data_IF_719795583296
#
_entry.id   IF_719795583296
#
_cell.length_a   1.000
_cell.length_b   1.000
_cell.length_c   1.000
_cell.angle_alpha   90.00
_cell.angle_beta   90.00
_cell.angle_gamma   90.00
#
_symmetry.space_group_name_H-M   'P 1'
#
loop_
_entity.id
_entity.type
_entity.pdbx_description
1 polymer ?
#
# COMPACT_ATOMS: atom_id res chain seq x y z
N UNK A 1 51.55 -15.90 47.01
CA UNK A 1 50.59 -16.96 46.07
C UNK A 1 49.46 -16.28 46.08
N UNK A 2 49.19 -14.98 45.09
CA UNK A 2 48.10 -14.31 45.31
C UNK A 2 46.96 -14.89 44.27
N UNK A 3 46.13 -15.89 43.98
CA UNK A 3 45.19 -16.09 42.96
C UNK A 3 44.09 -15.34 42.21
N UNK A 4 45.12 -15.02 41.45
CA UNK A 4 44.07 -13.77 40.40
C UNK A 4 42.91 -14.54 39.86
N UNK A 5 41.63 -14.16 40.75
CA UNK A 5 40.43 -14.25 40.00
C UNK A 5 39.99 -13.68 38.68
N UNK A 6 40.42 -14.86 37.19
CA UNK A 6 40.21 -14.00 36.02
C UNK A 6 38.31 -13.94 36.12
N UNK A 7 37.35 -12.71 35.98
CA UNK A 7 36.53 -12.58 36.07
C UNK A 7 36.50 -12.53 34.41
N UNK A 8 35.83 -14.22 34.07
CA UNK A 8 35.32 -13.65 32.64
C UNK A 8 34.36 -12.70 32.19
N UNK A 9 34.91 -12.12 31.48
CA UNK A 9 33.55 -11.12 30.38
C UNK A 9 32.19 -11.79 30.08
N UNK A 10 31.81 -11.70 30.88
CA UNK A 10 30.23 -12.68 30.35
C UNK A 10 29.51 -11.81 29.27
N UNK A 11 29.86 -11.75 28.48
CA UNK A 11 29.49 -11.32 26.91
C UNK A 11 27.98 -11.80 26.77
N UNK A 12 26.90 -11.12 28.06
CA UNK A 12 25.89 -11.42 27.56
C UNK A 12 25.81 -10.17 26.47
N UNK A 13 25.34 -10.63 25.60
CA UNK A 13 24.71 -9.74 24.06
C UNK A 13 23.45 -9.43 25.00
N UNK A 14 23.18 -8.08 25.25
CA UNK A 14 21.73 -7.52 25.64
C UNK A 14 21.09 -8.03 23.68
N UNK A 15 20.27 -8.89 23.73
CA UNK A 15 19.22 -9.26 22.70
C UNK A 15 18.57 -7.65 22.62
N UNK A 16 18.79 -6.74 21.43
CA UNK A 16 18.13 -5.68 21.57
C UNK A 16 16.50 -6.15 21.00
N UNK A 17 15.64 -5.58 21.72
CA UNK A 17 13.95 -6.05 21.46
C UNK A 17 13.91 -5.58 20.25
N UNK A 18 13.77 -6.48 19.03
CA UNK A 18 13.87 -6.19 17.60
C UNK A 18 12.20 -5.74 17.53
N UNK A 19 12.37 -4.71 17.19
CA UNK A 19 11.18 -3.87 16.82
C UNK A 19 10.22 -4.37 15.47
N UNK A 20 9.39 -5.30 15.15
CA UNK A 20 8.82 -5.01 13.60
C UNK A 20 7.39 -4.31 13.57
N UNK A 21 8.14 -3.84 12.49
CA UNK A 21 7.13 -2.94 11.82
C UNK A 21 5.67 -3.52 11.39
N UNK A 22 4.69 -3.08 11.79
CA UNK A 22 3.26 -3.68 11.71
C UNK A 22 2.87 -3.57 10.12
N UNK A 23 3.41 -3.34 9.08
CA UNK A 23 3.08 -3.03 7.85
C UNK A 23 4.76 -3.70 7.18
N UNK A 24 4.19 -4.77 5.90
CA UNK A 24 4.88 -4.94 5.02
C UNK A 24 5.53 -4.43 3.80
N UNK A 25 6.30 -4.29 2.94
CA UNK A 25 7.09 -3.98 1.71
C UNK A 25 5.79 -3.98 0.91
N UNK A 26 5.57 -2.94 0.49
CA UNK A 26 4.24 -2.96 -0.59
C UNK A 26 2.58 -2.05 0.19
N UNK A 27 2.80 -1.85 1.42
CA UNK A 27 1.27 -1.51 2.26
C UNK A 27 1.65 0.25 2.14
N UNK A 28 1.43 0.54 1.21
CA UNK A 28 1.54 1.82 0.52
C UNK A 28 0.09 2.80 0.98
N UNK A 29 0.79 4.06 1.60
CA UNK A 29 -0.51 4.87 1.48
C UNK A 29 -0.20 6.14 0.56
N UNK A 30 0.47 5.89 -0.26
CA UNK A 30 1.00 6.90 -1.46
C UNK A 30 -0.28 8.30 -2.15
N UNK A 31 -1.64 7.40 -2.50
CA UNK A 31 -2.78 8.14 -2.82
C UNK A 31 -3.75 8.49 -1.77
N UNK A 32 -3.16 8.46 -0.58
CA UNK A 32 -4.34 8.65 0.60
C UNK A 32 -3.91 10.57 1.02
N UNK A 33 -3.91 11.31 0.92
CA UNK A 33 -4.69 12.45 1.23
C UNK A 33 -4.90 13.22 2.79
N UNK A 34 -5.17 12.07 3.41
CA UNK A 34 -5.96 12.44 5.15
C UNK A 34 -5.34 11.41 5.98
N UNK A 35 -4.85 12.12 6.99
CA UNK A 35 -4.39 11.05 7.93
C UNK A 35 -4.90 11.63 9.04
N UNK A 36 -5.07 10.68 10.83
CA UNK A 36 -5.83 11.48 11.57
C UNK A 36 -4.64 11.93 12.55
N UNK A 37 -4.45 13.52 12.90
CA UNK A 37 -3.05 14.20 13.66
C UNK A 37 -3.83 13.82 14.99
N UNK A 38 -4.60 13.52 15.64
CA UNK A 38 -4.90 13.33 17.01
C UNK A 38 -4.38 14.55 18.00
N UNK A 39 -4.72 15.42 17.38
CA UNK A 39 -4.66 17.08 18.01
C UNK A 39 -4.46 16.84 19.86
N UNK A 40 -5.33 15.99 20.51
CA UNK A 40 -5.16 16.06 21.73
C UNK A 40 -4.16 15.23 22.66
N UNK A 41 -3.42 14.46 21.52
CA UNK A 41 -2.66 13.44 21.85
C UNK A 41 -1.06 14.32 21.60
N UNK A 42 -1.49 14.93 20.27
CA UNK A 42 0.08 15.75 20.02
C UNK A 42 -0.14 16.98 21.00
N UNK A 43 -1.01 17.76 21.65
CA UNK A 43 -0.77 18.80 22.16
C UNK A 43 -0.33 18.71 23.40
N UNK A 44 -0.49 17.64 24.23
CA UNK A 44 0.33 16.84 25.58
C UNK A 44 0.73 16.45 25.47
N UNK A 45 1.94 15.84 24.48
CA UNK A 45 2.54 15.03 24.29
C UNK A 45 4.17 15.69 24.65
N UNK A 46 5.07 15.01 25.17
CA UNK A 46 6.55 15.27 25.83
C UNK A 46 7.42 16.03 25.08
N UNK A 47 6.91 15.45 23.49
CA UNK A 47 7.58 15.93 22.77
C UNK A 47 7.41 17.74 22.51
N UNK A 48 6.04 17.77 22.78
CA UNK A 48 5.80 19.29 23.02
C UNK A 48 6.40 19.77 23.77
N UNK A 49 5.91 19.48 24.73
CA UNK A 49 6.60 20.01 26.16
C UNK A 49 7.72 20.25 26.17
N UNK A 50 9.05 19.52 25.93
CA UNK A 50 10.35 19.77 25.52
C UNK A 50 10.14 20.91 24.49
N UNK A 51 9.74 20.25 24.04
CA UNK A 51 10.23 21.36 22.53
C UNK A 51 10.17 22.59 22.77
N UNK A 52 9.33 23.09 23.29
CA UNK A 52 8.79 24.29 24.22
C UNK A 52 9.76 24.68 24.83
N UNK A 53 9.78 24.20 26.49
CA UNK A 53 10.92 24.54 27.18
C UNK A 53 12.15 24.88 27.40
N UNK A 54 12.84 23.97 25.66
CA UNK A 54 14.01 23.90 25.67
C UNK A 54 14.12 25.04 24.36
N UNK A 55 13.66 25.53 23.81
CA UNK A 55 13.35 26.82 23.05
C UNK A 55 13.13 26.43 21.42
N UNK A 56 13.06 24.70 21.55
CA UNK A 56 13.65 24.23 19.91
C UNK A 56 11.83 24.55 19.35
N UNK A 57 11.21 25.02 19.30
CA UNK A 57 9.77 25.27 19.14
C UNK A 57 9.67 25.08 17.27
N UNK A 58 11.05 25.43 16.93
CA UNK A 58 10.99 24.72 15.31
C UNK A 58 11.21 23.26 14.74
N UNK A 59 11.50 22.44 15.70
CA UNK A 59 11.10 21.14 15.93
C UNK A 59 9.77 20.68 15.37
N UNK A 60 9.05 21.45 15.94
CA UNK A 60 7.64 20.97 15.90
C UNK A 60 6.90 20.91 14.15
N UNK A 61 7.69 22.04 13.65
CA UNK A 61 6.93 22.23 12.11
C UNK A 61 8.34 20.99 11.46
N UNK A 62 8.70 20.66 11.73
CA UNK A 62 9.94 19.87 11.27
C UNK A 62 9.67 18.53 11.07
N UNK A 63 9.02 17.90 12.31
CA UNK A 63 8.63 17.37 13.20
C UNK A 63 7.40 16.88 12.28
N UNK A 64 6.21 17.75 11.72
CA UNK A 64 4.98 17.66 11.61
C UNK A 64 5.36 17.09 9.74
N UNK A 65 5.96 18.06 9.47
CA UNK A 65 6.60 17.62 8.09
C UNK A 65 6.89 15.87 7.72
N UNK A 66 8.04 15.70 8.36
CA UNK A 66 8.37 14.25 8.55
C UNK A 66 7.09 13.00 8.67
N UNK A 67 6.64 13.12 9.75
CA UNK A 67 5.12 12.76 9.91
C UNK A 67 4.66 12.65 8.35
N UNK A 68 4.11 13.75 8.32
CA UNK A 68 3.27 13.64 7.11
C UNK A 68 3.81 12.93 5.45
N UNK A 69 5.57 13.08 5.65
CA UNK A 69 6.16 12.04 4.66
C UNK A 69 6.45 11.00 4.66
N UNK A 70 6.08 10.75 6.26
CA UNK A 70 6.43 9.07 6.40
C UNK A 70 5.40 8.22 5.73
N UNK A 71 3.58 9.05 5.85
CA UNK A 71 2.84 8.29 5.37
C UNK A 71 3.07 7.81 3.73
N UNK A 72 3.35 8.90 2.97
CA UNK A 72 3.92 8.44 1.97
C UNK A 72 4.86 7.42 1.07
N UNK A 73 5.36 6.69 2.54
CA UNK A 73 6.68 5.86 1.83
C UNK A 73 6.31 4.39 1.99
N UNK A 74 7.02 3.67 1.61
CA UNK A 74 6.57 2.10 1.67
C UNK A 74 7.65 1.74 2.35
N UNK A 75 7.41 0.64 3.41
CA UNK A 75 5.64 0.83 3.94
C UNK A 75 5.45 2.04 4.35
N UNK A 76 4.00 2.46 4.22
CA UNK A 76 3.87 3.55 5.13
C UNK A 76 3.91 3.94 6.58
N UNK A 77 4.34 5.32 6.73
CA UNK A 77 4.84 5.56 8.28
C UNK A 77 6.20 5.38 8.52
N UNK A 78 6.42 4.79 7.97
CA UNK A 78 8.14 4.84 8.24
C UNK A 78 9.11 6.09 7.55
N UNK A 79 9.81 5.95 7.90
CA UNK A 79 11.38 6.98 7.40
C UNK A 79 12.67 6.10 7.17
N UNK A 80 13.39 6.35 6.08
CA UNK A 80 14.72 5.81 5.96
C UNK A 80 15.65 6.81 6.93
N UNK A 81 16.81 5.79 7.60
CA UNK A 81 17.82 6.05 8.21
C UNK A 81 18.81 6.50 7.52
N UNK A 82 18.66 7.58 6.88
CA UNK A 82 19.85 8.65 6.05
C UNK A 82 19.84 9.10 5.77
N UNK A 83 20.86 10.37 6.49
CA UNK A 83 21.18 11.77 6.63
C UNK A 83 20.58 12.74 5.59
N UNK A 84 21.28 12.08 4.14
CA UNK A 84 20.83 12.83 3.12
C UNK A 84 19.25 12.64 2.28
N UNK A 85 18.69 11.79 2.93
CA UNK A 85 17.11 11.20 2.24
C UNK A 85 16.33 11.92 3.41
N UNK A 86 16.96 12.16 4.66
CA UNK A 86 15.83 12.91 5.95
C UNK A 86 16.07 14.19 5.21
N UNK A 87 17.68 14.58 5.54
CA UNK A 87 17.44 16.62 4.86
C UNK A 87 16.59 16.67 4.04
N UNK A 88 16.21 15.61 2.74
CA UNK A 88 15.50 16.24 1.50
C UNK A 88 14.03 15.87 1.76
N UNK A 89 13.78 14.69 2.92
CA UNK A 89 12.04 14.97 3.05
C UNK A 89 11.52 15.72 4.51
N UNK A 90 12.88 16.42 5.17
CA UNK A 90 12.75 17.37 6.34
C UNK A 90 12.68 18.78 5.62
N UNK A 91 12.94 18.82 4.14
CA UNK A 91 13.02 19.97 3.56
C UNK A 91 14.24 21.16 4.00
N UNK A 92 15.34 20.84 4.26
CA UNK A 92 16.56 21.22 4.73
C UNK A 92 17.57 21.18 3.30
N UNK A 93 17.42 20.60 2.48
CA UNK A 93 17.79 20.38 0.67
C UNK A 93 19.33 20.19 1.09
N UNK A 94 20.25 21.17 0.93
CA UNK A 94 21.53 20.86 0.83
C UNK A 94 22.41 21.36 2.39
N UNK A 95 21.19 21.71 3.01
CA UNK A 95 22.08 22.22 4.17
C UNK A 95 21.74 20.81 5.25
N UNK A 96 22.60 19.95 5.24
CA UNK A 96 22.89 18.77 5.84
C UNK A 96 23.62 19.04 7.53
N UNK A 97 24.26 20.35 7.76
CA UNK A 97 24.85 20.36 9.21
C UNK A 97 23.45 21.00 10.05
N UNK A 98 22.42 21.66 9.41
CA UNK A 98 21.57 22.73 9.49
C UNK A 98 20.31 21.11 9.92
N UNK A 99 20.20 20.09 9.19
CA UNK A 99 19.39 18.81 9.23
C UNK A 99 20.04 17.82 10.52
N UNK A 100 21.37 17.93 10.78
CA UNK A 100 21.90 17.17 11.72
C UNK A 100 21.47 17.75 13.11
N UNK A 101 21.88 19.07 12.78
CA UNK A 101 21.57 19.81 14.13
C UNK A 101 20.01 19.69 14.75
N UNK A 102 19.34 19.34 14.09
CA UNK A 102 18.05 19.59 14.45
C UNK A 102 17.60 17.96 14.53
N UNK A 103 17.92 17.05 13.75
CA UNK A 103 17.90 15.41 13.51
C UNK A 103 17.28 14.84 15.23
N UNK A 104 17.55 14.96 16.40
CA UNK A 104 17.66 14.31 17.40
C UNK A 104 16.39 14.72 18.31
N UNK A 105 16.38 16.35 18.35
CA UNK A 105 15.14 16.92 18.61
C UNK A 105 13.60 15.90 17.17
N UNK A 106 13.80 16.17 16.30
CA UNK A 106 12.74 16.30 15.33
C UNK A 106 12.43 14.75 15.07
N UNK A 107 13.30 13.73 15.53
CA UNK A 107 13.20 12.18 15.73
C UNK A 107 12.85 12.01 16.82
N UNK A 108 12.19 12.37 17.97
CA UNK A 108 11.57 12.16 18.96
C UNK A 108 10.59 11.01 18.51
N UNK A 109 10.84 10.04 19.32
CA UNK A 109 10.12 8.40 19.23
C UNK A 109 10.21 7.82 18.26
N UNK A 110 11.07 7.98 17.05
CA UNK A 110 11.61 7.29 16.29
C UNK A 110 12.36 6.66 16.42
N UNK A 111 12.32 4.99 16.26
CA UNK A 111 14.03 4.38 16.31
C UNK A 111 13.60 2.98 15.42
N UNK A 112 14.59 2.42 15.24
CA UNK A 112 14.98 1.03 14.18
C UNK A 112 13.61 0.35 14.07
N UNK A 113 13.47 -0.20 12.71
CA UNK A 113 12.69 -1.52 12.76
C UNK A 113 13.21 -2.31 11.57
N UNK A 114 12.52 -3.33 12.35
CA UNK A 114 12.44 -4.86 11.40
C UNK A 114 11.12 -4.74 9.90
N UNK A 115 11.38 -4.93 9.07
CA UNK A 115 10.36 -4.71 7.72
C UNK A 115 10.06 -6.02 7.42
N UNK A 116 8.93 -6.97 7.24
CA UNK A 116 9.03 -7.83 6.64
C UNK A 116 8.37 -7.88 5.06
N UNK A 117 8.62 -9.07 4.62
CA UNK A 117 8.50 -9.34 3.10
C UNK A 117 9.70 -8.50 2.47
N UNK A 118 9.36 -8.78 0.62
CA UNK A 118 10.49 -7.90 -0.20
C UNK A 118 10.59 -6.71 -0.33
N UNK A 119 11.14 -5.54 -0.61
CA UNK A 119 11.03 -4.27 -0.97
C UNK A 119 10.47 -4.69 -2.63
N UNK A 120 9.95 -4.03 -2.75
CA UNK A 120 9.67 -4.14 -4.05
C UNK A 120 10.33 -2.89 -4.83
N UNK A 121 10.74 -2.26 -4.17
CA UNK A 121 11.90 -0.98 -4.38
C UNK A 121 13.51 -1.46 -4.77
N UNK A 122 14.07 -1.94 -5.82
CA UNK A 122 15.32 -2.58 -6.14
C UNK A 122 16.74 -1.41 -5.39
N UNK A 123 15.94 -0.46 -4.67
CA UNK A 123 17.25 0.54 -3.97
C UNK A 123 17.67 -0.35 -2.41
N UNK A 124 18.67 -0.73 -2.50
CA UNK A 124 19.05 -1.46 -1.42
C UNK A 124 18.56 -0.74 -0.05
N UNK A 125 18.08 -1.94 0.61
CA UNK A 125 17.63 -2.27 2.04
C UNK A 125 18.25 -1.00 3.22
N UNK A 126 17.80 -0.11 3.54
CA UNK A 126 18.29 1.09 3.78
C UNK A 126 17.33 0.95 5.65
N UNK A 127 18.02 1.06 6.67
CA UNK A 127 17.32 0.82 7.94
C UNK A 127 16.43 1.50 7.70
N UNK A 128 15.18 1.42 8.63
CA UNK A 128 14.24 2.19 8.48
C UNK A 128 13.36 2.30 10.14
N UNK A 129 13.52 3.69 9.95
CA UNK A 129 12.60 4.33 11.37
C UNK A 129 11.52 4.11 11.57
N UNK A 130 10.86 3.44 12.34
CA UNK A 130 9.27 3.99 12.47
C UNK A 130 8.92 4.81 13.97
N UNK A 131 8.00 5.35 14.29
CA UNK A 131 7.32 5.43 15.51
C UNK A 131 6.11 4.90 16.03
N UNK A 132 5.92 4.23 16.79
CA UNK A 132 5.02 3.94 18.13
C UNK A 132 3.58 4.61 17.32
N UNK A 133 3.49 5.39 17.44
CA UNK A 133 1.84 6.55 16.98
C UNK A 133 1.62 6.44 15.75
N UNK A 134 2.87 6.57 14.95
CA UNK A 134 2.42 7.00 13.27
C UNK A 134 2.33 5.58 12.73
N UNK A 135 2.78 4.24 13.43
CA UNK A 135 2.86 2.79 12.79
C UNK A 135 0.98 2.46 13.54
N UNK A 136 0.30 2.71 14.11
CA UNK A 136 -1.05 2.61 14.63
C UNK A 136 -1.78 3.07 13.89
N UNK A 137 -1.23 4.36 13.26
CA UNK A 137 -1.98 4.97 12.33
C UNK A 137 -2.22 4.58 11.14
N UNK A 138 -0.72 4.31 10.93
CA UNK A 138 -0.64 3.46 9.69
C UNK A 138 -1.47 2.23 8.84
N UNK A 139 -1.45 1.72 10.50
CA UNK A 139 -1.83 0.19 10.15
C UNK A 139 -3.27 0.34 10.10
N UNK A 140 -4.23 1.21 10.67
CA UNK A 140 -5.44 1.50 10.38
C UNK A 140 -5.52 1.92 9.19
N UNK A 141 -5.31 3.17 8.41
CA UNK A 141 -5.42 3.42 7.33
C UNK A 141 -5.00 2.59 6.20
N UNK A 142 -4.57 1.76 6.34
CA UNK A 142 -4.07 0.35 5.60
C UNK A 142 -4.95 -0.23 5.67
N UNK A 143 -5.81 -0.89 6.92
CA UNK A 143 -6.86 -1.71 7.17
C UNK A 143 -8.08 -1.37 6.53
N UNK A 144 -8.68 -0.09 6.46
CA UNK A 144 -9.98 1.14 5.97
C UNK A 144 -9.61 1.00 4.20
N UNK A 145 -8.05 0.79 4.24
CA UNK A 145 -7.85 1.61 2.46
C UNK A 145 -8.39 -0.07 1.85
N UNK A 146 -7.90 -1.53 2.88
CA UNK A 146 -7.92 -2.49 2.29
C UNK A 146 -9.22 -2.94 1.54
N UNK A 147 -9.96 -2.83 2.61
CA UNK A 147 -11.70 -2.54 2.67
C UNK A 147 -12.27 -2.25 1.79
N UNK A 148 -12.09 -0.49 1.41
CA UNK A 148 -12.18 0.42 0.46
C UNK A 148 -12.21 -0.58 -0.96
N UNK A 149 -10.76 -0.68 -1.25
CA UNK A 149 -10.39 -1.34 -2.18
C UNK A 149 -11.04 -3.01 -2.90
N UNK A 150 -10.67 -3.80 -1.73
CA UNK A 150 -11.97 -5.04 -2.08
C UNK A 150 -12.97 -5.24 -2.47
N UNK A 151 -13.91 -3.53 -1.67
CA UNK A 151 -15.41 -3.39 -1.97
C UNK A 151 -15.20 -2.59 -3.64
N UNK A 152 -14.64 -2.02 -3.50
CA UNK A 152 -13.98 -1.63 -5.37
C UNK A 152 -14.34 -2.56 -6.43
N UNK A 153 -13.37 -3.37 -5.99
CA UNK A 153 -13.41 -4.79 -6.75
C UNK A 153 -14.53 -5.67 -7.16
N UNK A 154 -15.11 -5.26 -5.70
CA UNK A 154 -16.23 -6.68 -6.08
C UNK A 154 -17.55 -5.97 -6.64
N UNK A 155 -17.11 -4.34 -6.46
CA UNK A 155 -18.51 -3.37 -7.02
C UNK A 155 -18.29 -3.76 -8.88
N UNK A 156 -17.11 -3.19 -9.12
CA UNK A 156 -16.68 -3.40 -10.78
C UNK A 156 -16.46 -4.85 -11.42
N UNK A 157 -16.17 -6.01 -10.70
CA UNK A 157 -16.45 -7.37 -11.12
C UNK A 157 -18.12 -7.93 -11.30
N UNK A 158 -18.94 -6.90 -10.04
CA UNK A 158 -20.69 -6.97 -10.13
C UNK A 158 -20.87 -6.46 -11.56
N UNK A 159 -20.74 -5.46 -11.74
CA UNK A 159 -20.59 -4.84 -13.10
C UNK A 159 -20.24 -5.35 -14.20
N UNK A 160 -18.87 -6.09 -14.08
CA UNK A 160 -18.83 -6.70 -15.51
C UNK A 160 -19.10 -7.80 -15.40
N UNK A 161 -19.84 -9.01 -14.56
CA UNK A 161 -20.98 -9.78 -14.53
C UNK A 161 -22.20 -9.36 -15.25
N UNK A 162 -22.56 -8.03 -14.64
CA UNK A 162 -23.78 -7.76 -15.26
C UNK A 162 -23.72 -7.26 -16.89
N UNK A 163 -22.91 -6.69 -16.97
CA UNK A 163 -22.34 -6.33 -18.87
C UNK A 163 -22.56 -7.60 -19.80
N UNK A 164 -21.83 -8.85 -18.89
CA UNK A 164 -21.67 -10.29 -19.90
C UNK A 164 -22.90 -10.88 -19.65
N UNK A 165 -23.68 -10.90 -18.67
CA UNK A 165 -25.53 -11.55 -19.08
C UNK A 165 -26.32 -10.66 -20.18
N UNK A 166 -26.03 -9.58 -19.99
CA UNK A 166 -26.66 -8.92 -21.43
C UNK A 166 -26.02 -9.53 -22.47
N UNK A 167 -24.92 -9.45 -22.49
CA UNK A 167 -23.76 -9.54 -24.10
C UNK A 167 -24.58 -11.31 -24.35
N UNK A 168 -24.35 -12.27 -22.98
CA UNK A 168 -24.52 -13.46 -23.48
C UNK A 168 -26.37 -13.77 -23.66
N UNK A 169 -27.00 -12.65 -23.62
CA UNK A 169 -28.58 -12.85 -23.94
C UNK A 169 -28.50 -12.17 -25.67
N UNK A 170 -27.78 -11.10 -26.01
CA UNK A 170 -27.93 -10.77 -27.19
C UNK A 170 -27.14 -12.01 -28.21
N UNK A 171 -26.04 -12.95 -27.57
CA UNK A 171 -25.62 -13.64 -28.36
C UNK A 171 -26.41 -15.07 -28.25
N UNK A 172 -27.44 -14.82 -28.15
CA UNK A 172 -28.49 -15.79 -27.57
C UNK A 172 -28.09 -17.46 -27.08
N UNK A 173 -27.29 -17.41 -26.34
CA UNK A 173 -26.72 -18.20 -25.62
C UNK A 173 -28.20 -18.79 -24.26
N UNK A 174 -27.69 -20.50 -24.23
CA UNK A 174 -28.50 -20.48 -23.79
C UNK A 174 -28.72 -20.51 -22.40
N UNK A 175 -30.26 -20.47 -21.85
CA UNK A 175 -30.85 -19.74 -20.69
C UNK A 175 -30.30 -20.02 -19.41
N UNK A 176 -29.74 -21.43 -19.43
CA UNK A 176 -29.12 -22.24 -18.17
C UNK A 176 -27.39 -21.82 -18.23
N UNK A 177 -26.81 -21.52 -19.76
CA UNK A 177 -25.41 -20.64 -19.32
C UNK A 177 -25.93 -19.07 -18.64
N UNK A 178 -26.29 -18.66 -19.40
CA UNK A 178 -26.94 -16.89 -19.27
C UNK A 178 -27.02 -16.91 -17.48
N UNK A 179 -27.98 -18.00 -17.04
CA UNK A 179 -28.27 -17.42 -15.51
C UNK A 179 -27.38 -18.39 -14.91
N UNK A 180 -26.43 -18.96 -15.23
CA UNK A 180 -25.37 -19.51 -14.30
C UNK A 180 -24.54 -18.43 -13.78
N UNK A 181 -24.48 -18.75 -11.98
CA UNK A 181 -23.37 -17.56 -11.69
C UNK A 181 -22.12 -18.10 -11.88
N UNK A 182 -21.97 -19.44 -11.78
CA UNK A 182 -20.54 -20.26 -11.92
C UNK A 182 -19.82 -19.56 -13.50
N UNK A 183 -20.33 -19.78 -14.39
CA UNK A 183 -20.15 -19.52 -15.83
C UNK A 183 -19.88 -17.97 -15.68
N UNK A 184 -21.08 -17.16 -15.41
CA UNK A 184 -21.24 -15.84 -15.72
C UNK A 184 -19.75 -15.03 -14.83
N UNK A 185 -19.52 -15.83 -13.93
CA UNK A 185 -18.41 -15.20 -12.88
C UNK A 185 -16.84 -16.00 -13.95
N UNK A 186 -16.74 -17.01 -14.67
CA UNK A 186 -15.65 -17.69 -15.11
C UNK A 186 -15.52 -16.49 -16.31
N UNK A 187 -16.57 -16.19 -17.46
CA UNK A 187 -16.38 -15.74 -18.03
C UNK A 187 -15.79 -13.98 -17.76
N UNK A 188 -16.24 -13.22 -16.67
CA UNK A 188 -16.27 -12.06 -15.94
C UNK A 188 -14.83 -12.10 -15.33
N UNK A 189 -14.41 -12.72 -14.74
CA UNK A 189 -12.79 -12.94 -14.01
C UNK A 189 -11.86 -13.51 -15.23
N UNK A 190 -12.29 -14.15 -16.50
CA UNK A 190 -11.32 -14.09 -17.81
C UNK A 190 -10.93 -12.66 -18.10
N UNK A 191 -12.28 -12.17 -19.15
CA UNK A 191 -12.56 -10.58 -19.83
C UNK A 191 -11.20 -9.52 -18.57
N UNK A 192 -11.64 -9.89 -17.12
CA UNK A 192 -10.73 -8.50 -16.51
C UNK A 192 -9.85 -9.11 -16.13
N UNK A 193 -9.03 -10.42 -16.00
CA UNK A 193 -7.86 -11.15 -16.36
C UNK A 193 -6.85 -10.61 -16.85
N UNK A 194 -7.29 -10.85 -18.34
CA UNK A 194 -6.95 -10.66 -20.07
C UNK A 194 -7.32 -9.03 -20.48
N UNK A 195 -7.79 -7.96 -19.57
CA UNK A 195 -8.06 -6.63 -19.65
C UNK A 195 -8.76 -6.10 -20.65
N UNK A 196 -9.79 -7.30 -21.06
CA UNK A 196 -10.33 -6.81 -22.46
C UNK A 196 -12.32 -6.43 -22.06
N UNK A 197 -12.45 -5.17 -22.76
CA UNK A 197 -13.60 -4.73 -22.81
C UNK A 197 -14.56 -5.65 -23.25
N UNK A 198 -15.86 -5.12 -22.91
CA UNK A 198 -16.97 -6.22 -22.69
C UNK A 198 -17.66 -6.02 -23.82
N UNK A 199 -17.06 -6.85 -25.05
CA UNK A 199 -17.75 -6.84 -25.83
C UNK A 199 -18.19 -8.27 -26.41
N UNK A 200 -18.88 -8.35 -27.76
CA UNK A 200 -19.95 -9.36 -28.10
C UNK A 200 -18.64 -10.61 -28.73
N UNK A 201 -17.83 -9.74 -29.44
CA UNK A 201 -16.28 -10.77 -29.69
C UNK A 201 -15.74 -11.34 -28.61
N UNK A 202 -15.40 -10.34 -27.53
CA UNK A 202 -14.50 -11.03 -26.42
C UNK A 202 -15.50 -11.99 -25.44
N UNK A 203 -16.77 -11.57 -24.94
CA UNK A 203 -17.25 -12.82 -24.50
C UNK A 203 -17.54 -13.92 -25.47
N UNK A 204 -17.45 -13.93 -26.51
CA UNK A 204 -17.53 -14.99 -26.96
C UNK A 204 -16.57 -16.10 -26.81
N UNK A 205 -15.35 -15.20 -27.08
CA UNK A 205 -13.94 -15.75 -26.69
C UNK A 205 -13.88 -16.51 -25.62
N UNK A 206 -14.20 -15.56 -24.71
CA UNK A 206 -13.95 -15.92 -23.26
C UNK A 206 -15.08 -17.24 -22.83
N UNK A 207 -15.96 -17.16 -23.05
CA UNK A 207 -17.02 -18.36 -23.14
C UNK A 207 -16.21 -19.42 -23.98
N UNK A 208 -15.78 -19.55 -25.05
CA UNK A 208 -15.17 -20.48 -25.30
C UNK A 208 -14.05 -20.84 -24.73
N UNK A 209 -13.30 -20.02 -24.17
CA UNK A 209 -11.90 -20.31 -23.29
C UNK A 209 -12.49 -20.97 -22.10
N UNK A 210 -13.49 -20.39 -21.52
CA UNK A 210 -13.56 -20.52 -19.86
C UNK A 210 -14.73 -21.75 -19.92
N UNK A 211 -15.63 -22.31 -20.88
CA UNK A 211 -16.53 -22.98 -20.98
C UNK A 211 -16.58 -24.47 -21.89
N UNK A 212 -15.27 -24.12 -22.83
CA UNK A 212 -15.17 -24.99 -24.10
C UNK A 212 -16.41 -24.93 -25.40
N UNK A 213 -17.28 -23.45 -24.71
CA UNK A 213 -18.85 -23.24 -25.61
C UNK A 213 -18.53 -22.67 -26.77
N UNK A 214 -18.65 -22.72 -28.11
CA UNK A 214 -19.17 -22.33 -29.34
C UNK A 214 -20.80 -21.55 -29.45
N UNK A 215 -20.69 -20.18 -29.55
CA UNK A 215 -22.29 -19.65 -29.57
C UNK A 215 -22.52 -19.82 -30.93
N UNK A 216 -23.68 -20.71 -31.60
CA UNK A 216 -23.77 -20.46 -33.07
C UNK A 216 -24.41 -19.55 -33.27
N UNK A 217 -23.94 -18.97 -33.74
CA UNK A 217 -23.99 -17.20 -34.56
C UNK A 217 -24.28 -17.19 -35.74
N UNK A 218 -25.61 -17.47 -36.43
CA UNK A 218 -26.39 -16.91 -37.69
C UNK A 218 -25.55 -16.05 -38.10
N UNK A 219 -24.44 -16.02 -38.96
CA UNK A 219 -23.94 -15.07 -39.72
C UNK A 219 -25.30 -14.56 -40.71
N UNK A 220 -25.78 -13.28 -40.44
CA UNK A 220 -26.45 -12.32 -41.33
C UNK A 220 -25.75 -11.83 -42.40
N UNK A 221 -24.73 -12.77 -42.83
CA UNK A 221 -24.43 -12.10 -44.12
C UNK A 221 -25.41 -12.76 -45.43
N UNK A 222 -25.89 -11.45 -45.70
CA UNK A 222 -27.03 -11.34 -46.36
C UNK A 222 -27.43 -10.24 -47.19
N UNK A 223 -26.53 -9.93 -48.11
CA UNK A 223 -26.59 -8.76 -49.22
C UNK A 223 -26.73 -7.47 -49.03
N UNK A 224 -25.03 -6.44 -49.72
CA UNK A 224 -24.53 -5.57 -49.98
C UNK A 224 -23.65 -5.47 -51.00
N UNK A 225 -24.25 -6.48 -52.01
CA UNK A 225 -23.58 -6.70 -53.22
C UNK A 225 -24.74 -6.08 -54.36
N UNK A 226 -25.18 -5.56 -55.38
CA UNK A 226 -25.64 -5.07 -56.69
C UNK A 226 -26.75 -4.25 -56.20
N UNK A 227 -26.38 -2.99 -56.55
CA UNK A 227 -26.69 -2.00 -57.29
C UNK A 227 -25.79 -0.97 -58.04
N UNK A 228 -25.44 -1.12 -59.34
CA UNK A 228 -25.71 -0.82 -60.76
C UNK A 228 -26.53 0.48 -60.47
#
# INVERSE_FOLDING_TARGET
>A
MEARMHYADDDTELISETWWYPLQWGDTLSNHDWIPLYINRLLTSDFIAYSVAEGRRGDIGTALILWSESFKQDPAGTLPDDDVQLAQIARFGSDIEGWKAAREGVLHGWQATQIDGESTRSRARTQRLGHAVISEIALDMHRRKSGRDQAREAGRLAQVRSRVRKKLSVLKVARHIRESDQIVQAVASYLDTSNLYVTDDNVRLALEETVGLRPHVHQLDAHREARE
#
